data_IF_097860210660
#
_entry.id   IF_097860210660
#
_cell.length_a   1.000
_cell.length_b   1.000
_cell.length_c   1.000
_cell.angle_alpha   90.00
_cell.angle_beta   90.00
_cell.angle_gamma   90.00
#
_symmetry.space_group_name_H-M   'P 1'
#
loop_
_entity.id
_entity.type
_entity.pdbx_description
1 polymer ?
#
# COMPACT_ATOMS: atom_id res chain seq x y z
N UNK A 1 21.68 1.11 -20.16
CA UNK A 1 21.54 1.95 -19.55
C UNK A 1 20.42 2.27 -19.13
N UNK A 2 19.70 2.37 -18.26
CA UNK A 2 18.70 2.80 -17.96
C UNK A 2 18.42 3.89 -18.21
N UNK A 3 17.19 4.55 -18.59
CA UNK A 3 16.74 5.41 -19.06
C UNK A 3 17.49 6.75 -17.47
N UNK A 4 17.64 7.86 -18.24
CA UNK A 4 17.95 8.67 -17.39
C UNK A 4 16.62 8.95 -16.66
N UNK A 5 15.42 8.82 -17.51
CA UNK A 5 14.48 9.51 -16.52
C UNK A 5 14.11 8.80 -15.48
N UNK A 6 12.71 8.80 -14.76
CA UNK A 6 12.51 8.93 -13.80
C UNK A 6 12.47 7.40 -13.19
N UNK A 7 12.65 7.44 -12.17
CA UNK A 7 13.34 5.35 -11.30
C UNK A 7 11.58 5.46 -10.93
N UNK A 8 11.03 4.46 -11.42
CA UNK A 8 9.89 3.79 -10.73
C UNK A 8 9.93 2.69 -9.86
N UNK A 9 8.94 1.91 -9.18
CA UNK A 9 8.81 1.05 -8.84
C UNK A 9 7.60 0.54 -9.09
N UNK A 10 7.25 -1.03 -9.54
CA UNK A 10 6.42 -1.48 -9.86
C UNK A 10 5.93 -2.00 -8.88
N UNK A 11 4.78 -2.03 -7.54
CA UNK A 11 4.67 -2.01 -6.75
C UNK A 11 3.43 -3.38 -6.61
N UNK A 12 3.51 -4.15 -5.55
CA UNK A 12 2.64 -5.23 -5.35
C UNK A 12 2.56 -5.48 -3.81
N UNK A 13 1.02 -5.02 -3.73
CA UNK A 13 0.84 -5.44 -2.43
C UNK A 13 -0.33 -6.49 -2.04
N UNK A 14 0.20 -7.72 -1.26
CA UNK A 14 -0.36 -8.41 -0.73
C UNK A 14 -1.02 -8.92 0.98
N UNK A 15 -2.62 -8.89 0.73
CA UNK A 15 -3.27 -8.62 1.89
C UNK A 15 -3.69 -10.17 2.42
N UNK A 16 -3.25 -10.39 3.34
CA UNK A 16 -3.74 -11.61 4.05
C UNK A 16 -3.93 -11.41 5.13
N UNK A 17 -5.07 -12.69 5.78
CA UNK A 17 -5.11 -12.19 7.17
C UNK A 17 -4.49 -13.54 7.99
N UNK A 18 -4.10 -13.52 9.70
CA UNK A 18 -3.08 -14.04 10.12
C UNK A 18 -2.89 -15.83 10.28
N UNK A 19 -4.31 -16.25 9.48
CA UNK A 19 -3.88 -17.55 8.75
C UNK A 19 -3.41 -17.53 7.62
N UNK A 20 -2.58 -16.78 6.68
CA UNK A 20 -2.54 -16.65 5.97
C UNK A 20 -3.20 -16.65 4.46
N UNK A 21 -4.65 -16.48 4.57
CA UNK A 21 -5.39 -16.55 4.12
C UNK A 21 -5.78 -15.23 3.12
N UNK A 22 -5.86 -15.35 1.81
CA UNK A 22 -5.77 -14.28 0.99
C UNK A 22 -7.26 -12.94 1.17
N UNK A 23 -6.93 -11.75 1.24
CA UNK A 23 -8.51 -11.08 1.79
C UNK A 23 -8.99 -10.32 0.57
N UNK A 24 -10.00 -11.03 -0.20
CA UNK A 24 -10.65 -10.46 -1.84
C UNK A 24 -11.77 -9.25 -1.31
N UNK A 25 -11.41 -7.39 -2.08
CA UNK A 25 -11.81 -6.83 -2.16
C UNK A 25 -11.34 -5.65 -0.88
N UNK A 26 -10.43 -5.79 -0.34
CA UNK A 26 -9.54 -5.01 0.93
C UNK A 26 -9.55 -3.75 -0.09
N UNK A 27 -9.55 -3.07 0.36
CA UNK A 27 -9.09 -1.30 -0.48
C UNK A 27 -7.71 -0.99 -0.07
N UNK A 28 -6.70 -0.73 -0.79
CA UNK A 28 -5.31 -0.31 -1.03
C UNK A 28 -5.36 0.80 -1.00
N UNK A 29 -4.61 1.76 -0.27
CA UNK A 29 -4.32 3.07 0.10
C UNK A 29 -2.66 3.24 -0.05
N UNK A 30 -2.34 3.69 -1.37
CA UNK A 30 -1.12 4.09 -1.43
C UNK A 30 -0.72 5.81 -1.59
N UNK A 31 -0.30 6.14 -0.65
CA UNK A 31 0.10 7.99 -0.89
C UNK A 31 1.64 8.33 -0.91
N UNK A 32 1.94 9.18 -1.42
CA UNK A 32 3.08 9.30 -1.54
C UNK A 32 3.48 10.09 -0.51
N UNK A 33 4.33 10.16 0.30
CA UNK A 33 4.75 10.63 1.75
C UNK A 33 5.85 12.01 0.99
N UNK A 34 7.14 11.21 0.59
CA UNK A 34 7.93 12.32 0.44
C UNK A 34 8.93 11.63 -0.87
N UNK A 35 9.14 12.48 -2.02
CA UNK A 35 9.86 12.06 -3.09
C UNK A 35 11.01 12.64 -3.57
N UNK A 36 11.53 12.66 -4.29
CA UNK A 36 12.58 13.32 -4.96
C UNK A 36 11.92 14.08 -6.17
N UNK A 37 10.88 14.11 -6.99
CA UNK A 37 10.44 14.50 -7.75
C UNK A 37 9.23 14.98 -7.83
N UNK A 38 8.66 15.06 -6.82
CA UNK A 38 7.02 15.56 -6.67
C UNK A 38 6.47 16.90 -6.85
N UNK A 39 7.74 17.42 -6.72
CA UNK A 39 7.30 19.07 -6.81
C UNK A 39 7.88 19.25 -8.26
N UNK A 40 8.82 18.86 -9.11
CA UNK A 40 9.12 19.24 -9.71
C UNK A 40 8.25 20.13 -10.89
N UNK A 41 8.45 21.15 -11.30
CA UNK A 41 7.89 21.86 -12.72
C UNK A 41 6.26 22.09 -11.96
N UNK A 42 6.24 22.33 -10.95
CA UNK A 42 4.74 22.74 -10.16
C UNK A 42 3.44 22.50 -11.42
N UNK A 43 3.99 21.06 -11.86
CA UNK A 43 2.94 20.45 -12.19
C UNK A 43 1.75 19.06 -11.41
N UNK A 44 0.69 19.06 -11.43
CA UNK A 44 0.37 18.43 -10.68
C UNK A 44 0.57 16.73 -10.83
N UNK A 45 0.78 16.33 -9.83
CA UNK A 45 1.22 14.95 -9.83
C UNK A 45 0.52 13.63 -9.37
N UNK A 46 -0.06 12.91 -9.67
CA UNK A 46 -0.92 11.96 -8.66
C UNK A 46 0.05 11.97 -7.57
N UNK A 47 -0.18 11.42 -6.26
CA UNK A 47 0.15 11.41 -4.92
C UNK A 47 -0.40 10.30 -4.62
N UNK A 48 -1.68 9.79 -5.02
CA UNK A 48 -2.56 8.57 -4.51
C UNK A 48 -2.93 7.61 -5.17
N UNK A 49 -2.46 6.55 -5.09
CA UNK A 49 -3.94 5.48 -5.53
C UNK A 49 -4.43 4.33 -4.89
N UNK A 50 -5.64 4.34 -5.46
CA UNK A 50 -6.59 3.38 -4.76
C UNK A 50 -6.73 2.16 -4.98
N UNK A 51 -6.82 0.97 -5.10
CA UNK A 51 -7.35 -0.73 -5.84
C UNK A 51 -7.74 -1.24 -4.39
N UNK A 52 -8.04 -2.07 -5.06
CA UNK A 52 -8.99 -3.37 -4.07
C UNK A 52 -7.91 -4.22 -4.48
N UNK A 53 -8.49 -5.55 -3.85
CA UNK A 53 -7.45 -6.44 -4.20
C UNK A 53 -8.35 -7.68 -4.35
N UNK A 54 -7.77 -8.47 -5.17
CA UNK A 54 -8.64 -9.86 -6.21
C UNK A 54 -8.86 -10.74 -5.71
N UNK A 55 -9.41 -11.61 -6.07
CA UNK A 55 -9.54 -12.73 -4.84
C UNK A 55 -8.10 -13.30 -4.18
N UNK A 56 -7.09 -13.15 -5.00
CA UNK A 56 -5.72 -13.84 -4.43
C UNK A 56 -5.39 -13.24 -3.56
N UNK A 57 -6.48 -11.71 -2.75
CA UNK A 57 -5.13 -10.77 -1.58
C UNK A 57 -4.72 -9.83 -2.87
N UNK A 58 -4.53 -9.59 -3.88
CA UNK A 58 -3.60 -8.83 -4.22
C UNK A 58 -4.03 -7.65 -5.26
N UNK A 59 -2.97 -6.19 -4.76
CA UNK A 59 -3.35 -5.18 -5.81
C UNK A 59 -2.16 -4.60 -6.30
N UNK A 60 -2.18 -4.53 -7.81
CA UNK A 60 -1.20 -4.20 -8.37
C UNK A 60 -1.03 -2.78 -8.72
N UNK A 61 -0.26 -1.90 -8.23
CA UNK A 61 -0.21 -0.71 -8.29
C UNK A 61 0.65 -0.32 -9.67
N UNK A 62 -0.25 0.63 -10.12
CA UNK A 62 0.82 1.11 -11.60
C UNK A 62 2.12 1.55 -11.14
N UNK A 63 3.24 1.79 -12.06
CA UNK A 63 4.03 2.20 -11.89
C UNK A 63 4.32 3.20 -10.52
N UNK A 64 5.36 3.76 -9.60
CA UNK A 64 5.13 4.67 -9.12
C UNK A 64 6.62 5.17 -8.71
N UNK A 65 6.73 6.92 -8.41
CA UNK A 65 8.15 7.20 -8.09
C UNK A 65 8.45 6.48 -7.35
N UNK A 66 9.73 6.33 -7.23
CA UNK A 66 10.84 6.26 -5.81
C UNK A 66 10.06 6.91 -4.78
N UNK A 67 10.63 6.37 -3.61
CA UNK A 67 10.59 7.60 -2.06
C UNK A 67 9.89 6.86 -1.46
N UNK A 68 9.48 7.73 0.00
CA UNK A 68 8.72 6.82 1.18
C UNK A 68 6.98 7.52 0.73
N UNK A 69 6.50 5.99 0.74
CA UNK A 69 5.08 5.88 1.04
C UNK A 69 4.47 5.64 1.86
N UNK A 70 3.23 5.83 2.40
CA UNK A 70 2.40 5.08 3.41
C UNK A 70 1.29 4.28 2.49
N UNK A 71 1.15 2.89 3.31
CA UNK A 71 0.50 2.09 2.76
C UNK A 71 -0.78 1.29 3.91
N UNK A 72 -1.63 2.45 3.42
CA UNK A 72 -3.08 1.75 4.24
C UNK A 72 -3.68 0.49 3.70
N UNK A 73 -4.34 -0.25 4.52
CA UNK A 73 -5.01 -1.09 3.53
C UNK A 73 -6.25 -1.41 4.87
N UNK A 74 -7.78 -1.52 4.69
CA UNK A 74 -9.00 -1.15 5.08
C UNK A 74 -9.78 -2.59 4.43
N UNK A 75 -9.77 -3.17 5.47
CA UNK A 75 -10.95 -4.38 5.24
C UNK A 75 -11.93 -4.82 6.20
N UNK A 76 -13.52 -5.08 5.67
CA UNK A 76 -14.10 -5.39 6.57
C UNK A 76 -14.32 -6.46 7.88
N UNK A 77 -14.27 -6.13 9.04
CA UNK A 77 -13.99 -7.41 10.20
C UNK A 77 -12.33 -7.53 10.10
N UNK A 78 -11.95 -6.23 9.60
CA UNK A 78 -10.18 -6.18 10.23
C UNK A 78 -10.27 -5.18 10.75
N UNK A 79 -8.84 -4.79 11.61
CA UNK A 79 -8.06 -3.66 12.05
C UNK A 79 -7.58 -3.12 10.55
N UNK A 80 -7.38 -1.88 10.35
CA UNK A 80 -6.75 -1.13 9.81
C UNK A 80 -5.32 -1.03 9.55
N UNK A 81 -4.61 -1.16 8.49
CA UNK A 81 -3.33 -1.57 8.75
C UNK A 81 -2.85 -0.08 7.93
N UNK A 82 -1.60 0.30 8.58
CA UNK A 82 -0.74 1.83 8.26
C UNK A 82 0.48 1.24 8.66
N UNK A 83 0.99 1.58 7.56
CA UNK A 83 2.69 1.66 7.51
C UNK A 83 3.83 2.19 6.63
N UNK A 84 4.49 3.28 6.50
CA UNK A 84 5.29 4.05 5.57
C UNK A 84 6.40 2.72 5.43
N UNK A 85 6.35 2.87 4.06
CA UNK A 85 7.62 1.78 3.52
C UNK A 85 8.47 2.87 2.47
N UNK A 86 9.85 2.43 2.85
CA UNK A 86 10.74 3.36 1.67
C UNK A 86 10.74 2.39 0.31
N UNK A 87 10.80 3.09 -0.90
CA UNK A 87 10.63 1.94 -2.13
C UNK A 87 11.30 2.68 -3.01
N UNK A 88 12.68 1.99 -3.28
CA UNK A 88 13.97 2.34 -3.76
C UNK A 88 14.31 1.53 -4.47
N UNK A 89 13.30 0.16 -5.58
CA UNK A 89 13.40 -0.89 -5.99
C UNK A 89 13.05 -1.20 -7.63
N UNK A 90 13.14 -1.45 -8.60
CA UNK A 90 12.31 -1.49 -9.65
C UNK A 90 10.86 -2.25 -9.27
N UNK A 91 10.93 -3.23 -8.62
CA UNK A 91 9.49 -4.02 -8.26
C UNK A 91 9.85 -4.21 -6.51
N UNK A 92 8.59 -4.38 -6.48
CA UNK A 92 8.65 -4.68 -5.07
C UNK A 92 7.15 -4.78 -4.52
N UNK A 93 7.33 -6.19 -3.84
CA UNK A 93 6.26 -6.73 -3.33
C UNK A 93 6.23 -6.40 -1.55
N UNK A 94 4.80 -6.01 -1.21
CA UNK A 94 4.41 -5.84 0.42
C UNK A 94 3.77 -6.77 0.62
N UNK A 95 3.68 -7.55 2.13
CA UNK A 95 2.71 -8.29 2.29
C UNK A 95 2.39 -7.74 3.47
N UNK A 96 0.72 -7.85 3.45
CA UNK A 96 0.43 -6.96 4.66
C UNK A 96 -0.84 -8.41 5.48
N UNK A 97 -0.63 -8.76 6.48
CA UNK A 97 -1.22 -9.38 7.62
C UNK A 97 -2.20 -8.39 8.40
N UNK A 98 -3.41 -8.85 7.99
CA UNK A 98 -4.80 -7.69 9.03
C UNK A 98 -5.23 -8.43 9.73
N UNK A 99 -5.13 -7.66 11.07
CA UNK A 99 -5.95 -8.64 12.32
C UNK A 99 -7.38 -8.40 12.76
N UNK A 100 -7.68 -9.34 13.21
CA UNK A 100 -8.84 -9.25 13.63
C UNK A 100 -9.54 -8.39 14.25
N UNK A 101 -10.73 -7.84 14.05
CA UNK A 101 -11.03 -7.07 15.17
C UNK A 101 -10.32 -6.96 16.44
N UNK A 102 -10.21 -6.13 17.47
CA UNK A 102 -9.99 -6.22 18.86
C UNK A 102 -11.25 -6.27 19.30
N UNK A 103 -10.49 -6.94 20.30
CA UNK A 103 -12.13 -7.48 21.35
C UNK A 103 -12.41 -5.99 21.61
N UNK A 104 -13.73 -5.56 22.04
CA UNK A 104 -14.40 -4.70 23.12
C UNK A 104 -14.27 -5.09 24.29
N UNK A 105 -13.85 -4.88 25.13
CA UNK A 105 -14.31 -5.76 26.69
C UNK A 105 -14.74 -4.24 27.12
N UNK A 106 -16.33 -4.42 27.32
CA UNK A 106 -16.78 -3.41 28.03
C UNK A 106 -16.44 -3.36 29.62
N UNK A 107 -15.65 -3.20 29.60
CA UNK A 107 -15.08 -3.08 30.78
C UNK A 107 -16.04 -2.87 31.55
N UNK A 108 -16.23 -2.89 31.99
CA UNK A 108 -16.92 -2.32 32.86
C UNK A 108 -16.79 -2.80 33.57
N UNK A 109 -16.67 -2.67 33.45
CA UNK A 109 -17.43 -3.72 34.23
C UNK A 109 -17.39 -3.10 34.76
#
# INVERSE_FOLDING_TARGET
MGPAGAQTTKLRIEVKNVDGKPIDRASVLVKFVEGRSIVKLGKKIRTSWELKTNQEGVASIPPIPQGQILVQVIAKHYQTFGQKFDVNEEEKTIEVKLQPPQAQYSAHP
#
